data_IF_924170488596
#
_entry.id   IF_924170488596
#
_cell.length_a   1.000
_cell.length_b   1.000
_cell.length_c   1.000
_cell.angle_alpha   90.00
_cell.angle_beta   90.00
_cell.angle_gamma   90.00
#
_symmetry.space_group_name_H-M   'P 1'
#
loop_
_entity.id
_entity.type
_entity.pdbx_description
1 polymer ?
#
# COMPACT_ATOMS: atom_id res chain seq x y z
N UNK A 1 43.40 -27.96 17.62
CA UNK A 1 43.23 -29.46 16.59
C UNK A 1 41.19 -29.22 16.26
N UNK A 2 40.11 -28.97 17.18
CA UNK A 2 38.91 -29.29 17.76
C UNK A 2 38.39 -28.39 17.13
N UNK A 3 38.84 -27.01 17.23
CA UNK A 3 38.14 -25.57 16.18
C UNK A 3 38.16 -25.79 14.75
N UNK A 4 39.56 -26.07 14.50
CA UNK A 4 39.70 -26.59 13.14
C UNK A 4 39.02 -27.24 12.61
N UNK A 5 38.65 -28.67 13.15
CA UNK A 5 37.90 -29.95 12.54
C UNK A 5 36.52 -29.46 12.12
N UNK A 6 35.61 -28.93 13.63
CA UNK A 6 34.75 -28.06 13.76
C UNK A 6 34.44 -27.10 11.78
N UNK A 7 35.68 -26.10 12.06
CA UNK A 7 35.27 -25.26 10.96
C UNK A 7 35.56 -25.85 9.52
N UNK A 8 36.08 -27.27 9.53
CA UNK A 8 36.36 -28.21 8.17
C UNK A 8 34.51 -28.47 8.08
N UNK A 9 33.93 -28.91 9.21
CA UNK A 9 32.47 -29.45 8.92
C UNK A 9 31.18 -28.39 8.67
N UNK A 10 31.97 -27.54 9.43
CA UNK A 10 30.42 -25.89 9.37
C UNK A 10 30.96 -25.82 7.69
N UNK A 11 32.24 -25.55 6.60
CA UNK A 11 32.59 -24.92 5.71
C UNK A 11 31.50 -26.12 4.61
N UNK A 12 31.11 -27.65 4.81
CA UNK A 12 30.79 -28.24 4.32
C UNK A 12 29.34 -28.27 3.94
N UNK A 13 28.64 -27.41 5.68
CA UNK A 13 27.15 -27.59 5.48
C UNK A 13 26.73 -26.12 4.51
N UNK A 14 26.02 -26.57 3.59
CA UNK A 14 25.00 -25.29 2.78
C UNK A 14 24.04 -24.67 3.65
N UNK A 15 24.92 -23.73 4.47
CA UNK A 15 23.92 -22.85 5.10
C UNK A 15 23.07 -22.17 4.35
N UNK A 16 21.82 -21.50 4.67
CA UNK A 16 20.96 -21.01 3.30
C UNK A 16 21.23 -19.64 3.49
N UNK A 17 21.29 -19.24 2.93
CA UNK A 17 21.99 -17.55 2.15
C UNK A 17 20.94 -16.51 2.99
N UNK A 18 20.09 -16.88 3.88
CA UNK A 18 19.09 -15.83 4.66
C UNK A 18 19.32 -16.02 5.88
N UNK A 19 20.32 -16.91 6.15
CA UNK A 19 21.07 -17.42 7.45
C UNK A 19 22.27 -16.43 7.70
N UNK A 20 23.22 -16.70 6.51
CA UNK A 20 24.34 -15.95 6.83
C UNK A 20 24.05 -13.95 6.59
N UNK A 21 23.14 -13.68 5.81
CA UNK A 21 22.62 -12.01 6.06
C UNK A 21 22.14 -12.26 7.49
N UNK A 22 21.55 -13.04 8.14
CA UNK A 22 20.71 -12.44 9.15
C UNK A 22 22.11 -12.14 10.67
N UNK A 23 22.54 -13.55 10.21
CA UNK A 23 24.20 -13.56 11.15
C UNK A 23 25.16 -12.05 10.90
N UNK A 24 25.51 -12.11 9.33
CA UNK A 24 26.09 -10.70 9.00
C UNK A 24 25.41 -9.44 9.64
N UNK A 25 24.03 -9.23 9.25
CA UNK A 25 23.35 -8.18 9.92
C UNK A 25 23.56 -7.60 11.74
N UNK A 26 23.75 -8.95 12.68
CA UNK A 26 23.77 -9.45 13.77
C UNK A 26 24.99 -8.77 13.87
N UNK A 27 26.45 -8.44 13.44
CA UNK A 27 27.63 -8.12 13.35
C UNK A 27 27.51 -6.53 13.11
N UNK A 28 26.88 -6.68 11.91
CA UNK A 28 26.83 -4.99 11.86
C UNK A 28 26.13 -4.00 12.68
N UNK A 29 25.00 -4.04 13.45
CA UNK A 29 24.46 -3.63 14.25
C UNK A 29 25.37 -3.73 15.40
N UNK A 30 25.96 -4.93 15.87
CA UNK A 30 26.78 -4.80 17.02
C UNK A 30 27.99 -4.02 16.73
N UNK A 31 28.33 -3.36 15.18
CA UNK A 31 29.65 -2.60 14.88
C UNK A 31 28.99 -0.98 15.47
N UNK A 32 27.77 -0.56 15.26
CA UNK A 32 27.34 0.69 15.15
C UNK A 32 27.03 0.75 16.46
N UNK A 33 26.35 -0.31 17.36
CA UNK A 33 25.84 -0.02 18.96
C UNK A 33 27.60 0.22 19.45
N UNK A 34 28.48 -0.39 19.37
CA UNK A 34 30.05 -0.31 19.98
C UNK A 34 30.80 1.04 19.17
N UNK A 35 30.21 1.46 17.90
CA UNK A 35 30.88 3.01 17.39
C UNK A 35 30.64 3.67 18.45
N UNK A 36 28.61 3.55 18.55
CA UNK A 36 28.36 4.90 19.14
C UNK A 36 28.91 5.04 20.69
N UNK A 37 28.87 3.79 20.99
CA UNK A 37 29.12 3.67 22.61
C UNK A 37 30.45 4.03 23.24
N UNK A 38 31.81 3.86 22.32
CA UNK A 38 33.42 4.34 22.14
C UNK A 38 33.21 6.01 21.78
N UNK A 39 32.27 6.15 20.64
CA UNK A 39 31.99 8.14 20.80
C UNK A 39 31.68 8.43 21.65
N UNK A 40 30.60 7.76 22.70
CA UNK A 40 30.07 8.58 23.56
C UNK A 40 31.24 8.62 25.01
N UNK A 41 31.64 7.83 25.17
CA UNK A 41 33.16 7.67 26.19
C UNK A 41 34.11 8.46 25.77
N UNK A 42 34.39 8.76 24.31
CA UNK A 42 35.56 9.23 24.00
C UNK A 42 35.51 11.18 24.60
N UNK A 43 34.37 11.56 23.76
CA UNK A 43 33.23 12.66 24.19
C UNK A 43 33.32 12.86 25.88
N UNK A 44 33.02 11.95 26.76
CA UNK A 44 32.89 12.50 27.82
C UNK A 44 34.18 12.37 28.63
N UNK A 45 35.43 11.57 27.89
CA UNK A 45 36.85 11.48 28.33
C UNK A 45 37.35 12.85 27.89
N UNK A 46 37.19 13.35 26.85
CA UNK A 46 37.44 14.38 26.62
C UNK A 46 37.32 15.42 27.76
N UNK A 47 35.74 15.59 27.77
CA UNK A 47 35.02 17.04 28.86
C UNK A 47 35.47 16.47 30.43
N UNK A 48 35.82 15.48 30.62
CA UNK A 48 36.64 15.28 31.51
C UNK A 48 38.41 15.48 31.96
N UNK A 49 38.84 15.59 30.83
CA UNK A 49 40.52 15.55 30.18
C UNK A 49 40.96 14.27 31.09
N UNK A 50 40.40 13.36 31.07
CA UNK A 50 40.85 11.86 31.80
C UNK A 50 41.01 11.33 30.49
N UNK A 51 42.46 10.59 30.60
CA UNK A 51 42.98 9.51 29.30
C UNK A 51 42.08 7.84 29.33
N UNK A 52 42.37 7.63 31.25
CA UNK A 52 41.64 6.22 31.21
C UNK A 52 41.10 5.95 32.70
N UNK A 53 40.51 4.73 32.45
CA UNK A 53 39.61 4.41 33.63
C UNK A 53 40.02 4.24 35.12
N UNK A 54 41.30 4.05 35.25
CA UNK A 54 41.75 4.31 36.13
C UNK A 54 41.77 5.86 37.09
N UNK A 55 42.02 6.92 36.02
CA UNK A 55 42.10 8.17 36.39
C UNK A 55 40.51 8.28 36.28
N UNK A 56 39.65 8.39 36.09
CA UNK A 56 38.20 8.23 36.11
C UNK A 56 37.96 7.84 37.67
N UNK A 57 38.11 6.96 37.88
CA UNK A 57 37.83 6.16 39.43
C UNK A 57 38.59 6.58 40.71
N UNK A 58 39.59 7.70 40.24
CA UNK A 58 40.47 8.65 41.01
C UNK A 58 39.85 9.82 41.10
N UNK A 59 39.63 10.58 40.01
CA UNK A 59 38.74 11.61 40.13
C UNK A 59 37.29 11.24 40.76
N UNK A 60 36.13 10.27 40.40
CA UNK A 60 35.25 10.12 41.42
C UNK A 60 35.44 9.41 42.85
N UNK A 61 36.96 9.12 43.27
CA UNK A 61 36.93 9.32 44.72
C UNK A 61 37.23 10.41 45.28
N UNK A 62 38.17 11.45 44.22
CA UNK A 62 38.47 12.51 44.92
C UNK A 62 37.05 13.65 44.71
N UNK A 63 36.16 13.41 44.30
CA UNK A 63 35.07 14.11 44.70
C UNK A 63 34.49 13.86 45.87
N UNK A 64 34.50 13.16 46.37
CA UNK A 64 34.13 12.05 47.53
C UNK A 64 34.75 13.01 48.88
N UNK A 65 36.25 13.79 48.40
CA UNK A 65 37.16 14.90 49.71
C UNK A 65 36.60 16.28 49.73
N UNK A 66 36.01 16.53 50.58
CA UNK A 66 35.36 18.31 50.33
C UNK A 66 36.84 19.10 49.82
N UNK A 67 38.26 18.99 49.85
CA UNK A 67 39.06 20.10 49.51
C UNK A 67 39.99 19.23 48.07
N UNK A 68 39.93 18.32 47.68
CA UNK A 68 39.43 17.77 46.29
C UNK A 68 38.29 18.65 45.34
N UNK A 69 37.43 18.27 45.69
CA UNK A 69 36.12 18.32 45.49
C UNK A 69 36.21 19.95 44.54
N UNK A 70 36.29 20.88 45.39
CA UNK A 70 36.38 22.25 45.00
C UNK A 70 37.58 22.48 43.85
N UNK A 71 38.58 21.83 43.77
CA UNK A 71 39.63 22.17 42.81
C UNK A 71 39.63 21.18 41.28
N UNK A 72 38.36 20.23 41.87
CA UNK A 72 38.22 19.31 40.44
C UNK A 72 37.16 19.97 39.48
N UNK A 73 36.00 20.77 40.34
CA UNK A 73 35.33 21.88 39.99
C UNK A 73 35.22 22.66 39.30
N UNK A 74 36.63 23.33 39.80
CA UNK A 74 37.22 24.37 39.17
C UNK A 74 38.57 24.31 37.98
N UNK A 75 38.22 22.81 37.90
CA UNK A 75 39.50 22.78 36.72
C UNK A 75 39.09 22.46 35.31
N UNK A 76 37.45 22.06 36.01
CA UNK A 76 36.92 21.19 35.15
C UNK A 76 35.36 22.21 34.38
N UNK A 77 34.98 23.28 35.30
CA UNK A 77 33.93 24.39 35.01
C UNK A 77 33.04 23.38 35.08
N UNK A 78 32.58 22.11 35.84
CA UNK A 78 31.23 21.58 35.80
C UNK A 78 31.09 21.36 37.73
N UNK A 79 29.72 21.08 37.15
CA UNK A 79 29.22 20.82 38.85
C UNK A 79 29.65 19.50 39.55
N UNK A 80 29.84 19.05 41.02
CA UNK A 80 30.06 17.37 40.92
C UNK A 80 29.28 16.54 40.53
N UNK A 81 27.65 17.14 40.84
CA UNK A 81 26.79 16.05 40.56
C UNK A 81 26.57 16.17 38.69
N UNK A 82 27.37 17.03 37.84
CA UNK A 82 27.10 16.97 36.30
C UNK A 82 28.53 15.90 36.20
N UNK A 83 29.48 16.07 37.12
CA UNK A 83 30.87 14.84 37.23
C UNK A 83 30.07 13.83 37.08
N UNK A 84 29.46 13.36 38.21
CA UNK A 84 29.12 12.27 38.60
C UNK A 84 28.83 11.57 37.59
N UNK A 85 27.21 12.45 37.25
CA UNK A 85 26.52 11.63 36.18
C UNK A 85 27.17 10.97 34.61
N UNK A 86 28.30 12.37 34.26
CA UNK A 86 29.33 11.58 33.23
C UNK A 86 30.09 10.09 33.91
N UNK A 87 30.65 10.31 34.82
CA UNK A 87 31.49 8.94 35.49
C UNK A 87 30.44 7.78 35.07
N UNK A 88 28.87 7.81 35.65
CA UNK A 88 27.86 7.07 35.47
C UNK A 88 27.75 6.65 34.16
N UNK A 89 27.67 7.27 33.29
CA UNK A 89 27.26 7.18 31.83
C UNK A 89 28.44 6.38 31.66
N UNK A 90 30.09 6.64 31.60
CA UNK A 90 30.92 5.87 31.20
C UNK A 90 30.83 4.35 31.72
N UNK A 91 30.43 4.30 32.63
CA UNK A 91 30.42 3.00 33.82
C UNK A 91 28.94 1.98 32.99
N UNK A 92 27.75 2.24 32.67
CA UNK A 92 27.52 2.14 31.80
C UNK A 92 27.23 2.18 30.12
N UNK A 93 28.26 2.61 29.71
CA UNK A 93 28.82 2.21 28.55
C UNK A 93 29.66 1.27 28.63
N UNK A 94 30.56 0.99 29.35
CA UNK A 94 31.54 0.09 29.83
C UNK A 94 30.85 -1.99 30.07
N UNK A 95 29.62 -1.29 30.77
CA UNK A 95 28.47 -2.35 31.14
C UNK A 95 28.20 -2.90 29.68
N UNK A 96 27.56 -2.05 28.76
CA UNK A 96 27.13 -2.61 27.78
C UNK A 96 28.26 -3.22 26.55
N UNK A 97 29.17 -2.46 26.69
CA UNK A 97 30.16 -3.19 25.99
C UNK A 97 30.29 -4.66 26.38
N UNK A 98 30.83 -4.76 28.15
CA UNK A 98 30.93 -6.55 28.36
C UNK A 98 29.37 -7.19 28.45
N UNK A 99 28.32 -6.50 27.85
CA UNK A 99 26.97 -7.68 27.96
C UNK A 99 27.68 -8.02 26.36
N UNK A 100 28.26 -7.06 25.48
CA UNK A 100 28.46 -7.23 23.87
C UNK A 100 29.38 -8.56 24.05
N UNK A 101 30.29 -8.54 24.47
CA UNK A 101 31.15 -9.33 24.69
C UNK A 101 31.20 -10.90 24.93
N UNK A 102 30.45 -10.49 25.46
CA UNK A 102 29.37 -11.64 26.46
C UNK A 102 28.21 -12.35 25.41
N UNK A 103 27.28 -11.61 24.82
CA UNK A 103 26.65 -11.99 23.65
C UNK A 103 27.51 -12.89 22.78
N UNK A 104 28.43 -12.01 22.13
CA UNK A 104 29.42 -12.87 21.15
C UNK A 104 30.02 -13.60 21.31
N UNK A 105 30.60 -14.29 22.57
CA UNK A 105 31.75 -14.47 23.13
C UNK A 105 33.09 -14.49 22.70
N UNK A 106 33.70 -13.06 22.40
CA UNK A 106 34.46 -12.92 21.69
C UNK A 106 34.89 -10.71 21.97
N UNK A 107 36.04 -10.88 21.95
CA UNK A 107 36.17 -9.68 22.61
C UNK A 107 35.84 -8.03 21.49
N UNK A 108 35.84 -7.08 21.63
CA UNK A 108 35.30 -5.97 21.05
C UNK A 108 36.25 -5.54 19.68
N UNK A 109 37.48 -5.98 20.00
CA UNK A 109 38.34 -5.98 18.69
C UNK A 109 38.15 -7.41 17.55
N UNK A 110 37.76 -7.94 18.30
CA UNK A 110 37.40 -9.24 17.14
C UNK A 110 36.25 -9.05 16.97
N UNK A 111 35.37 -8.01 17.42
CA UNK A 111 34.01 -8.14 16.85
C UNK A 111 33.61 -6.70 15.77
N UNK A 112 34.77 -6.13 15.96
CA UNK A 112 35.26 -5.12 15.09
C UNK A 112 35.50 -5.48 13.63
N UNK A 113 36.91 -6.44 13.97
CA UNK A 113 37.49 -7.11 12.71
C UNK A 113 36.79 -7.98 11.94
N UNK A 114 35.48 -8.91 12.31
CA UNK A 114 34.68 -9.48 12.09
C UNK A 114 33.86 -8.75 11.01
N UNK A 115 33.51 -7.93 11.83
CA UNK A 115 32.38 -7.13 11.20
C UNK A 115 33.30 -6.07 9.50
N UNK A 116 34.32 -5.41 9.85
CA UNK A 116 34.69 -5.20 9.09
C UNK A 116 35.39 -6.16 8.01
N UNK A 117 35.66 -7.40 7.93
CA UNK A 117 35.69 -8.49 7.30
C UNK A 117 34.30 -9.06 6.51
N UNK A 118 33.23 -8.86 7.37
CA UNK A 118 32.13 -8.93 6.54
C UNK A 118 31.60 -7.77 5.50
N UNK A 119 31.46 -6.67 5.82
CA UNK A 119 31.17 -5.85 5.05
C UNK A 119 32.48 -5.23 3.58
N UNK A 120 33.07 -5.72 3.86
CA UNK A 120 33.98 -5.99 2.62
C UNK A 120 33.62 -7.20 1.84
N UNK A 121 33.33 -8.42 2.20
CA UNK A 121 32.67 -9.22 1.66
C UNK A 121 31.34 -9.18 0.57
N UNK A 122 30.27 -8.18 1.61
CA UNK A 122 29.19 -7.26 1.31
C UNK A 122 29.57 -7.15 -0.03
N UNK A 123 30.73 -6.11 -0.28
CA UNK A 123 31.15 -4.86 -1.17
C UNK A 123 31.00 -5.52 -2.26
N UNK A 124 32.32 -6.78 -1.97
CA UNK A 124 32.73 -7.51 -3.42
C UNK A 124 31.39 -8.32 -3.72
N UNK A 125 30.54 -9.06 -2.92
CA UNK A 125 29.24 -8.98 -3.30
C UNK A 125 28.48 -8.90 -4.29
N UNK A 126 28.15 -7.41 -3.85
CA UNK A 126 27.70 -6.30 -4.46
C UNK A 126 28.26 -6.08 -5.53
N UNK A 127 29.04 -5.66 -6.02
CA UNK A 127 29.83 -4.94 -6.60
C UNK A 127 29.91 -6.64 -7.88
N UNK A 128 29.90 -7.44 -7.53
CA UNK A 128 30.18 -8.67 -8.78
C UNK A 128 28.54 -9.05 -8.78
N UNK A 129 27.63 -8.50 -8.20
CA UNK A 129 25.82 -8.15 -8.71
C UNK A 129 26.00 -7.09 -10.06
N UNK A 130 26.38 -6.01 -9.71
CA UNK A 130 25.92 -4.69 -10.51
C UNK A 130 27.09 -5.62 -11.74
N UNK A 131 27.89 -5.94 -11.89
CA UNK A 131 28.67 -6.24 -13.18
C UNK A 131 27.67 -6.88 -14.08
N UNK A 132 27.38 -8.22 -13.12
CA UNK A 132 26.82 -8.93 -13.89
C UNK A 132 25.27 -8.52 -14.48
N UNK A 133 24.52 -7.53 -13.56
CA UNK A 133 23.32 -6.87 -14.07
C UNK A 133 23.73 -5.68 -15.25
N UNK A 134 25.06 -5.13 -15.56
CA UNK A 134 25.05 -4.46 -16.29
C UNK A 134 25.52 -5.03 -17.98
N UNK A 135 26.35 -6.20 -17.18
CA UNK A 135 26.98 -6.97 -18.85
C UNK A 135 25.51 -7.67 -19.61
N UNK A 136 24.23 -7.28 -18.77
CA UNK A 136 23.14 -8.58 -19.27
C UNK A 136 21.91 -7.46 -19.94
N UNK A 137 22.13 -6.12 -19.48
CA UNK A 137 21.31 -4.95 -19.99
C UNK A 137 20.39 -5.12 -21.68
N UNK A 138 21.39 -5.71 -22.30
CA UNK A 138 21.25 -5.71 -23.73
C UNK A 138 20.43 -6.81 -23.55
N UNK A 139 20.37 -8.05 -22.75
CA UNK A 139 18.92 -9.09 -22.96
C UNK A 139 17.60 -8.93 -22.46
N UNK A 140 17.35 -7.31 -21.55
CA UNK A 140 16.72 -7.19 -20.98
C UNK A 140 15.98 -6.19 -22.69
N UNK A 141 16.81 -5.30 -22.87
CA UNK A 141 16.20 -4.47 -24.60
C UNK A 141 15.80 -5.86 -25.62
N UNK A 142 16.62 -6.79 -25.34
CA UNK A 142 16.05 -7.71 -26.41
C UNK A 142 14.87 -8.44 -26.72
N UNK A 143 14.69 -8.83 -25.04
CA UNK A 143 13.42 -9.25 -25.00
C UNK A 143 12.10 -8.42 -25.20
N UNK A 144 12.30 -6.63 -24.40
CA UNK A 144 11.27 -5.92 -24.41
C UNK A 144 11.01 -5.40 -25.72
N UNK A 145 11.23 -5.81 -26.46
CA UNK A 145 11.37 -5.34 -28.21
C UNK A 145 10.54 -6.30 -28.72
N UNK A 146 9.75 -7.15 -28.17
CA UNK A 146 8.88 -7.72 -28.45
C UNK A 146 7.84 -7.59 -27.79
N UNK A 147 7.39 -7.28 -27.28
CA UNK A 147 6.38 -6.80 -26.50
C UNK A 147 6.50 -5.15 -26.46
N UNK A 148 6.73 -4.75 -27.47
CA UNK A 148 6.13 -2.63 -27.87
C UNK A 148 4.77 -3.06 -28.27
N UNK A 149 4.00 -1.82 -28.43
CA UNK A 149 2.61 -1.43 -29.03
C UNK A 149 1.63 -2.58 -27.95
N UNK A 150 2.11 -2.83 -26.81
CA UNK A 150 1.14 -3.58 -26.13
C UNK A 150 0.63 -2.54 -24.73
N UNK A 151 0.47 -0.95 -25.07
CA UNK A 151 -0.16 -0.35 -24.22
C UNK A 151 0.61 0.05 -23.05
N UNK A 152 2.29 -0.09 -22.97
CA UNK A 152 3.13 0.54 -22.63
C UNK A 152 4.76 0.82 -23.31
N UNK A 153 5.01 2.44 -23.17
CA UNK A 153 6.04 2.67 -23.72
C UNK A 153 7.44 1.53 -23.73
N UNK A 154 8.54 2.23 -24.60
CA UNK A 154 9.63 1.21 -24.82
C UNK A 154 10.33 0.80 -23.68
N UNK A 155 10.83 2.17 -23.10
CA UNK A 155 11.72 2.76 -22.11
C UNK A 155 10.77 2.11 -20.76
N UNK A 156 9.50 2.13 -20.82
CA UNK A 156 8.74 1.54 -19.35
C UNK A 156 9.13 0.01 -19.57
N UNK A 157 8.86 -0.11 -20.44
CA UNK A 157 9.24 -1.94 -20.68
C UNK A 157 10.43 -2.05 -20.41
N UNK A 158 11.48 -1.78 -20.79
CA UNK A 158 13.04 -1.71 -20.33
C UNK A 158 13.57 -1.72 -18.84
N UNK A 159 12.98 -0.80 -18.26
CA UNK A 159 12.75 -0.74 -16.47
C UNK A 159 11.95 -1.59 -15.79
N UNK A 160 11.03 -2.29 -16.08
CA UNK A 160 10.19 -3.16 -15.87
C UNK A 160 11.20 -4.56 -15.77
N UNK A 161 11.70 -4.61 -17.23
CA UNK A 161 12.44 -5.96 -17.49
C UNK A 161 13.94 -5.79 -16.39
N UNK A 162 14.30 -4.37 -16.37
CA UNK A 162 15.47 -4.59 -15.61
C UNK A 162 15.29 -4.78 -14.31
N UNK A 163 14.21 -4.30 -13.84
CA UNK A 163 13.59 -4.72 -12.45
C UNK A 163 13.64 -6.66 -12.13
N UNK A 164 13.19 -7.01 -13.15
CA UNK A 164 13.15 -8.61 -13.24
C UNK A 164 14.36 -9.23 -13.11
N UNK A 165 15.78 -8.37 -14.33
CA UNK A 165 17.21 -8.46 -14.38
C UNK A 165 17.67 -8.88 -13.26
N UNK A 166 17.28 -7.99 -11.85
CA UNK A 166 18.02 -7.30 -10.86
C UNK A 166 17.09 -8.86 -9.76
N UNK A 167 15.91 -9.05 -10.01
CA UNK A 167 15.70 -10.25 -8.98
C UNK A 167 16.19 -11.20 -9.71
N UNK A 168 16.57 -11.79 -10.60
CA UNK A 168 16.91 -12.64 -11.42
C UNK A 168 18.68 -12.79 -10.55
N UNK A 169 19.03 -11.72 -10.58
CA UNK A 169 20.61 -12.08 -10.48
C UNK A 169 20.84 -11.96 -8.67
N UNK A 170 19.36 -11.19 -7.84
CA UNK A 170 19.38 -11.71 -6.11
C UNK A 170 19.65 -13.30 -6.57
N UNK A 171 18.40 -14.10 -7.03
CA UNK A 171 18.22 -15.50 -6.68
C UNK A 171 18.73 -16.07 -7.50
N UNK A 172 20.30 -15.69 -8.55
CA UNK A 172 20.27 -16.65 -9.28
C UNK A 172 21.89 -17.66 -8.26
N UNK A 173 21.15 -18.71 -8.29
CA UNK A 173 22.38 -19.87 -7.98
C UNK A 173 23.59 -20.91 -9.03
N UNK A 174 24.37 -19.85 -9.13
CA UNK A 174 25.44 -20.45 -10.13
C UNK A 174 26.00 -22.20 -9.70
N UNK A 175 25.84 -22.71 -8.56
CA UNK A 175 26.04 -23.99 -8.63
C UNK A 175 24.94 -24.50 -9.33
N UNK A 176 23.90 -24.71 -9.73
CA UNK A 176 22.95 -25.26 -10.10
C UNK A 176 23.33 -25.85 -11.89
N UNK A 177 24.18 -25.44 -12.22
CA UNK A 177 25.27 -25.39 -13.56
C UNK A 177 24.26 -25.04 -14.51
N UNK A 178 22.92 -24.18 -14.43
CA UNK A 178 22.55 -23.32 -15.48
C UNK A 178 22.92 -22.48 -16.39
N UNK A 179 22.77 -21.69 -17.12
CA UNK A 179 22.98 -20.54 -17.72
C UNK A 179 22.34 -19.63 -17.40
N UNK A 180 22.79 -18.41 -16.77
CA UNK A 180 22.33 -16.92 -16.36
C UNK A 180 21.39 -16.55 -17.20
N UNK A 181 21.50 -16.19 -18.44
CA UNK A 181 20.78 -15.72 -19.56
C UNK A 181 19.32 -16.98 -19.53
N UNK A 182 19.08 -17.94 -19.27
CA UNK A 182 17.69 -19.18 -19.40
C UNK A 182 17.08 -18.75 -18.19
N UNK A 183 17.75 -18.52 -16.98
CA UNK A 183 17.26 -17.82 -15.72
C UNK A 183 16.99 -16.92 -15.72
N UNK A 184 17.58 -15.72 -16.12
CA UNK A 184 16.97 -14.36 -16.12
C UNK A 184 15.75 -14.11 -17.39
N UNK A 185 16.10 -14.70 -18.72
CA UNK A 185 14.89 -14.54 -19.25
C UNK A 185 13.84 -14.86 -19.26
N UNK A 186 13.37 -15.80 -17.69
CA UNK A 186 11.77 -16.17 -17.46
C UNK A 186 11.31 -15.05 -16.73
N UNK A 187 12.59 -14.59 -15.44
CA UNK A 187 12.23 -13.33 -14.54
C UNK A 187 11.79 -12.23 -15.57
N UNK A 188 12.77 -11.73 -16.36
CA UNK A 188 12.65 -10.35 -17.24
C UNK A 188 10.94 -10.66 -18.30
N UNK A 189 10.79 -11.50 -18.77
CA UNK A 189 9.73 -11.77 -19.27
C UNK A 189 8.28 -11.49 -18.41
N UNK A 190 8.16 -12.33 -17.21
CA UNK A 190 7.74 -12.26 -16.19
C UNK A 190 7.24 -10.89 -15.68
N UNK A 191 8.21 -10.08 -15.39
CA UNK A 191 8.17 -8.79 -14.66
C UNK A 191 7.53 -7.47 -16.01
N UNK A 192 8.23 -7.56 -17.41
CA UNK A 192 7.10 -7.04 -18.37
C UNK A 192 5.55 -7.27 -18.83
N UNK A 193 5.38 -8.96 -18.86
CA UNK A 193 4.69 -8.81 -19.02
C UNK A 193 3.16 -8.77 -17.70
N UNK A 194 3.92 -9.22 -16.16
CA UNK A 194 2.66 -8.59 -15.30
C UNK A 194 2.97 -6.94 -15.26
N UNK A 195 3.81 -5.91 -15.84
CA UNK A 195 3.94 -4.45 -16.14
C UNK A 195 3.05 -4.00 -16.71
N UNK A 196 3.11 -4.66 -18.23
CA UNK A 196 1.55 -4.52 -19.31
C UNK A 196 0.38 -5.47 -18.65
N UNK A 197 -0.08 -6.10 -17.82
CA UNK A 197 -1.28 -6.73 -17.04
C UNK A 197 -1.39 -5.58 -16.38
N UNK A 198 -0.81 -4.74 -15.86
CA UNK A 198 -0.85 -3.87 -14.22
C UNK A 198 -1.54 -1.99 -14.81
N UNK A 199 -0.33 -1.82 -15.88
CA UNK A 199 -0.16 -0.30 -16.17
C UNK A 199 -1.05 -0.36 -17.67
N UNK A 200 -1.12 -1.32 -18.56
CA UNK A 200 -1.22 -0.45 -20.25
C UNK A 200 -2.62 -0.25 -20.08
N UNK A 201 -3.61 -0.19 -19.80
CA UNK A 201 -5.15 -0.08 -19.28
C UNK A 201 -5.68 1.14 -18.88
N UNK A 202 -6.12 2.11 -19.82
CA UNK A 202 -6.81 3.68 -18.97
C UNK A 202 -7.85 2.63 -17.43
N UNK A 203 -8.39 1.90 -17.79
CA UNK A 203 -9.28 1.41 -16.66
C UNK A 203 -8.17 -0.36 -16.05
N UNK A 204 -8.21 -0.56 -14.84
CA UNK A 204 -6.85 -1.24 -14.46
C UNK A 204 -8.34 -2.46 -14.37
N UNK A 205 -7.26 -3.35 -15.22
CA UNK A 205 -8.55 -4.75 -14.62
C UNK A 205 -7.23 -5.98 -14.15
N UNK A 206 -7.65 -6.60 -12.82
CA UNK A 206 -6.92 -7.53 -12.09
C UNK A 206 -6.18 -8.91 -13.78
N UNK A 207 -5.22 -9.28 -12.81
CA UNK A 207 -4.57 -10.07 -13.68
C UNK A 207 -4.89 -11.19 -13.95
N UNK A 208 -5.93 -11.64 -12.94
CA UNK A 208 -6.47 -13.25 -13.55
C UNK A 208 -7.41 -12.99 -14.59
N UNK A 209 -8.25 -11.69 -14.80
CA UNK A 209 -9.08 -11.35 -15.79
C UNK A 209 -8.40 -11.69 -17.45
N UNK A 210 -7.30 -10.70 -17.05
CA UNK A 210 -6.46 -10.49 -18.18
C UNK A 210 -5.67 -12.25 -19.34
N UNK A 211 -5.85 -12.78 -17.61
CA UNK A 211 -5.38 -14.30 -17.79
C UNK A 211 -6.78 -14.93 -18.92
N UNK A 212 -8.02 -14.47 -18.48
CA UNK A 212 -9.19 -14.87 -19.14
C UNK A 212 -9.04 -14.44 -20.62
N UNK A 213 -9.16 -13.49 -20.57
CA UNK A 213 -9.22 -12.59 -22.28
C UNK A 213 -8.57 -13.08 -22.97
N UNK A 214 -6.76 -13.17 -22.48
CA UNK A 214 -5.68 -13.73 -23.47
C UNK A 214 -6.17 -15.19 -23.42
N UNK A 215 -6.90 -15.99 -22.88
CA UNK A 215 -7.61 -17.36 -23.48
C UNK A 215 -8.89 -17.42 -24.15
N UNK A 216 -9.50 -16.33 -24.11
CA UNK A 216 -10.41 -16.07 -24.84
C UNK A 216 -9.71 -16.00 -26.49
N UNK A 217 -9.16 -14.51 -26.81
CA UNK A 217 -8.75 -14.40 -27.66
C UNK A 217 -7.82 -15.33 -28.32
N UNK A 218 -6.74 -16.08 -27.90
CA UNK A 218 -6.42 -17.44 -28.21
C UNK A 218 -7.13 -18.29 -28.59
N UNK A 219 -8.20 -19.15 -28.39
CA UNK A 219 -9.11 -19.77 -28.87
C UNK A 219 -9.43 -19.19 -29.87
N UNK A 220 -10.38 -17.35 -29.45
CA UNK A 220 -11.04 -17.35 -31.04
C UNK A 220 -10.20 -17.16 -32.16
N UNK A 221 -8.56 -17.33 -32.00
CA UNK A 221 -8.15 -16.95 -32.78
C UNK A 221 -7.55 -18.25 -33.80
N UNK A 222 -7.64 -19.23 -33.06
CA UNK A 222 -7.27 -20.32 -33.74
C UNK A 222 -8.63 -21.15 -34.25
N UNK A 223 -10.14 -20.80 -33.43
CA UNK A 223 -11.15 -21.31 -34.63
C UNK A 223 -11.87 -20.30 -35.50
N UNK A 224 -10.77 -19.33 -35.68
CA UNK A 224 -10.85 -18.57 -36.77
C UNK A 224 -9.93 -19.31 -37.83
N UNK A 225 -8.46 -19.33 -37.52
CA UNK A 225 -8.00 -20.44 -38.52
C UNK A 225 -8.59 -21.22 -38.95
N UNK A 226 -9.64 -22.51 -38.52
CA UNK A 226 -10.29 -23.39 -38.75
C UNK A 226 -11.66 -23.29 -39.60
N UNK A 227 -12.14 -22.47 -38.92
CA UNK A 227 -13.55 -21.83 -39.31
C UNK A 227 -13.20 -21.00 -40.72
N UNK A 228 -12.01 -20.52 -41.13
CA UNK A 228 -12.31 -19.22 -41.83
C UNK A 228 -12.74 -17.77 -41.81
N UNK A 229 -14.08 -18.10 -40.84
CA UNK A 229 -14.61 -17.00 -40.81
C UNK A 229 -14.40 -16.85 -38.83
N UNK A 230 -14.90 -15.68 -38.15
CA UNK A 230 -15.05 -15.37 -36.38
C UNK A 230 -15.47 -16.12 -36.14
N UNK A 231 -15.97 -16.57 -35.19
CA UNK A 231 -16.14 -18.11 -34.38
C UNK A 231 -17.04 -17.02 -33.36
N UNK A 232 -18.41 -17.66 -33.21
CA UNK A 232 -19.60 -17.53 -32.32
C UNK A 232 -18.80 -17.60 -31.04
N UNK A 233 -20.00 -16.89 -29.88
CA UNK A 233 -19.41 -17.04 -28.68
C UNK A 233 -19.78 -18.26 -27.79
N UNK A 234 -20.57 -19.33 -28.56
CA UNK A 234 -20.95 -20.48 -28.35
C UNK A 234 -19.76 -21.44 -28.95
N UNK A 235 -19.41 -20.97 -30.05
CA UNK A 235 -17.88 -21.89 -30.54
C UNK A 235 -16.88 -22.02 -29.07
N UNK A 236 -16.86 -20.61 -29.41
CA UNK A 236 -15.60 -19.95 -28.07
C UNK A 236 -15.83 -20.92 -26.90
N UNK A 237 -17.23 -21.02 -26.17
CA UNK A 237 -17.76 -21.02 -24.88
C UNK A 237 -16.99 -22.93 -24.90
N UNK A 238 -17.47 -23.43 -25.67
CA UNK A 238 -17.72 -25.02 -26.20
C UNK A 238 -15.68 -25.24 -26.27
N UNK A 239 -15.31 -24.25 -26.96
CA UNK A 239 -13.70 -25.03 -27.01
C UNK A 239 -13.02 -24.97 -25.51
N UNK A 240 -13.59 -23.55 -24.73
CA UNK A 240 -13.05 -23.49 -23.34
C UNK A 240 -13.36 -24.16 -22.42
N UNK A 241 -15.20 -24.91 -22.45
CA UNK A 241 -15.41 -25.38 -21.66
C UNK A 241 -15.98 -24.22 -20.25
N UNK A 242 -16.62 -23.67 -20.93
CA UNK A 242 -17.40 -22.21 -20.34
C UNK A 242 -18.62 -22.01 -20.99
N UNK A 243 -19.44 -21.04 -19.52
CA UNK A 243 -20.72 -20.64 -20.29
C UNK A 243 -20.80 -19.53 -21.37
N UNK A 244 -21.73 -19.37 -22.34
CA UNK A 244 -21.78 -18.60 -23.10
C UNK A 244 -21.61 -17.29 -22.32
N UNK A 245 -22.64 -17.01 -21.37
CA UNK A 245 -22.60 -15.87 -20.44
C UNK A 245 -21.10 -15.06 -19.85
N UNK A 246 -20.37 -16.18 -19.87
CA UNK A 246 -19.16 -15.96 -18.76
C UNK A 246 -17.95 -15.40 -20.42
N UNK A 247 -18.07 -16.04 -21.45
CA UNK A 247 -17.15 -15.11 -22.53
C UNK A 247 -18.12 -13.62 -23.13
N UNK A 248 -18.94 -13.58 -23.22
CA UNK A 248 -19.62 -12.54 -23.24
C UNK A 248 -18.94 -11.25 -22.19
N UNK A 249 -19.35 -11.74 -21.33
CA UNK A 249 -18.81 -11.31 -20.25
C UNK A 249 -17.38 -10.51 -20.10
N UNK A 250 -16.54 -11.37 -20.13
CA UNK A 250 -15.19 -11.36 -20.28
C UNK A 250 -14.78 -10.70 -21.67
N UNK A 251 -15.49 -10.68 -22.34
CA UNK A 251 -15.12 -9.99 -24.20
C UNK A 251 -15.95 -8.38 -23.65
N UNK A 252 -16.68 -8.13 -22.71
CA UNK A 252 -16.95 -6.82 -22.67
C UNK A 252 -16.68 -5.86 -21.67
N UNK A 253 -15.37 -7.17 -21.20
CA UNK A 253 -14.44 -6.46 -20.03
C UNK A 253 -13.01 -6.19 -20.94
N UNK A 254 -12.87 -6.82 -21.88
CA UNK A 254 -11.82 -6.86 -22.83
C UNK A 254 -11.57 -5.27 -23.85
N UNK A 255 -12.92 -5.08 -23.93
CA UNK A 255 -13.01 -3.52 -24.96
C UNK A 255 -11.65 -2.50 -23.93
N UNK A 256 -11.68 -1.91 -24.79
CA UNK A 256 -10.64 -0.42 -24.30
C UNK A 256 -11.68 0.56 -24.20
N UNK A 257 -11.57 1.34 -23.75
CA UNK A 257 -12.30 2.86 -24.35
C UNK A 257 -12.04 3.88 -24.79
N UNK A 258 -13.04 4.58 -25.66
CA UNK A 258 -12.88 5.04 -26.97
C UNK A 258 -12.51 6.57 -26.43
N UNK A 259 -11.78 7.74 -26.70
CA UNK A 259 -11.77 8.77 -26.05
C UNK A 259 -13.08 10.03 -26.89
N UNK A 260 -13.62 10.67 -25.17
CA UNK A 260 -14.72 11.45 -25.78
C UNK A 260 -14.58 12.54 -27.17
N UNK A 261 -12.78 12.72 -27.29
CA UNK A 261 -12.18 14.07 -28.11
C UNK A 261 -12.47 13.55 -30.11
N UNK A 262 -12.59 11.82 -29.69
CA UNK A 262 -13.06 11.28 -31.44
C UNK A 262 -13.84 11.97 -32.08
N UNK A 263 -13.18 12.40 -33.17
CA UNK A 263 -13.94 13.65 -34.25
C UNK A 263 -15.64 12.42 -34.85
N UNK A 264 -16.40 13.06 -34.85
CA UNK A 264 -16.95 12.03 -35.61
C UNK A 264 -17.89 12.89 -36.71
N UNK A 265 -17.86 12.67 -38.16
CA UNK A 265 -18.65 13.04 -39.07
C UNK A 265 -16.92 13.25 -40.21
N UNK A 266 -17.42 13.37 -41.46
CA UNK A 266 -16.58 13.96 -42.58
C UNK A 266 -15.87 14.79 -42.27
N UNK A 267 -16.55 16.08 -41.81
CA UNK A 267 -16.02 17.70 -41.60
C UNK A 267 -15.28 17.82 -39.90
N UNK A 268 -14.97 16.76 -39.00
CA UNK A 268 -14.30 16.78 -38.28
C UNK A 268 -14.77 18.00 -37.06
N UNK A 269 -15.84 18.34 -37.42
CA UNK A 269 -16.53 19.23 -36.34
C UNK A 269 -17.47 19.28 -35.38
N UNK A 270 -17.65 17.95 -35.09
CA UNK A 270 -17.96 17.38 -34.08
C UNK A 270 -17.19 16.21 -33.65
N UNK A 271 -17.48 16.34 -31.79
CA UNK A 271 -16.92 15.40 -31.11
C UNK A 271 -17.98 14.30 -30.49
N UNK A 272 -16.97 13.18 -29.81
CA UNK A 272 -18.35 11.85 -29.11
C UNK A 272 -18.51 12.09 -28.38
N UNK A 273 -18.04 13.41 -27.30
CA UNK A 273 -18.66 13.61 -26.27
C UNK A 273 -20.06 14.94 -26.41
N UNK A 274 -19.96 15.64 -27.49
CA UNK A 274 -21.20 16.38 -27.88
C UNK A 274 -22.34 15.29 -27.71
N UNK A 275 -22.38 14.42 -28.78
CA UNK A 275 -23.42 13.54 -28.47
C UNK A 275 -23.70 12.25 -27.35
N UNK A 276 -22.97 12.74 -26.20
CA UNK A 276 -23.60 12.00 -25.09
C UNK A 276 -24.11 12.96 -24.14
N UNK A 277 -25.40 12.54 -23.91
CA UNK A 277 -26.62 12.91 -22.60
C UNK A 277 -25.95 13.11 -21.88
N UNK A 278 -26.01 14.17 -21.01
CA UNK A 278 -25.86 13.81 -19.41
C UNK A 278 -27.35 13.51 -18.71
N UNK A 279 -27.06 12.52 -17.69
CA UNK A 279 -28.20 11.98 -17.22
C UNK A 279 -28.34 12.30 -16.05
N UNK A 280 -26.99 13.03 -15.20
CA UNK A 280 -27.79 13.82 -14.26
C UNK A 280 -28.01 14.82 -14.01
N UNK A 281 -27.75 15.66 -15.37
CA UNK A 281 -29.18 17.64 -14.95
C UNK A 281 -30.30 16.60 -15.07
N UNK A 282 -31.10 17.01 -14.04
CA UNK A 282 -32.44 16.87 -14.05
C UNK A 282 -33.36 17.67 -14.82
N UNK A 283 -34.61 16.90 -15.57
CA UNK A 283 -35.09 17.39 -16.34
C UNK A 283 -36.03 18.74 -15.88
N UNK A 284 -36.17 19.95 -16.44
CA UNK A 284 -36.92 20.94 -15.44
C UNK A 284 -37.63 20.98 -15.52
N UNK A 285 -38.73 20.18 -16.51
CA UNK A 285 -39.97 19.57 -15.83
C UNK A 285 -40.34 18.99 -14.98
N UNK A 286 -39.34 17.79 -14.82
CA UNK A 286 -39.27 17.10 -13.29
C UNK A 286 -39.27 17.54 -12.33
N UNK A 287 -38.73 18.86 -12.25
CA UNK A 287 -37.89 19.48 -11.24
C UNK A 287 -38.90 20.34 -11.10
N UNK A 288 -39.85 21.16 -11.45
CA UNK A 288 -41.07 22.17 -11.54
C UNK A 288 -41.70 21.36 -11.26
N UNK A 289 -42.25 20.20 -11.40
CA UNK A 289 -43.35 19.09 -11.17
C UNK A 289 -43.10 18.78 -9.98
N UNK A 290 -41.61 18.19 -8.92
CA UNK A 290 -41.58 18.12 -8.01
C UNK A 290 -41.61 18.93 -7.33
N UNK A 291 -41.51 20.45 -7.37
CA UNK A 291 -41.40 21.73 -6.76
C UNK A 291 -43.00 21.88 -6.39
N UNK A 292 -43.65 21.46 -7.72
CA UNK A 292 -45.01 21.86 -7.37
C UNK A 292 -46.00 21.20 -6.22
N UNK A 293 -45.65 19.78 -6.25
CA UNK A 293 -46.03 18.58 -5.29
C UNK A 293 -45.79 18.82 -4.13
N UNK A 294 -44.55 19.42 -3.77
CA UNK A 294 -44.26 20.15 -1.90
C UNK A 294 -44.84 20.58 -1.72
N UNK A 295 -45.33 22.36 -2.65
CA UNK A 295 -45.94 23.00 -2.62
C UNK A 295 -47.88 22.65 -1.66
N UNK A 296 -48.19 21.67 -2.96
CA UNK A 296 -49.46 21.26 -2.77
C UNK A 296 -49.35 20.57 -1.57
N UNK A 297 -48.28 19.60 -1.19
CA UNK A 297 -47.92 18.40 -0.39
C UNK A 297 -48.03 19.44 1.34
N UNK A 298 -47.31 20.85 0.87
CA UNK A 298 -47.33 21.72 2.31
C UNK A 298 -48.63 22.14 2.39
N UNK A 299 -49.30 22.87 1.68
CA UNK A 299 -50.09 23.18 1.94
C UNK A 299 -51.82 22.29 2.22
N UNK A 300 -51.42 21.13 1.53
CA UNK A 300 -52.80 19.76 2.35
C UNK A 300 -52.42 19.88 3.90
N UNK A 301 -51.14 19.59 3.99
CA UNK A 301 -50.55 19.62 5.43
C UNK A 301 -50.64 20.58 6.49
N UNK A 302 -50.64 21.67 6.25
CA UNK A 302 -51.07 22.94 6.77
C UNK A 302 -52.80 23.13 7.10
N UNK A 303 -53.74 22.19 6.30
CA UNK A 303 -55.10 22.14 6.80
C UNK A 303 -55.50 20.50 8.03
N UNK A 304 -54.06 20.24 8.85
CA UNK A 304 -54.04 19.24 9.84
C UNK A 304 -53.83 20.14 10.88
N UNK A 305 -53.99 20.07 12.59
CA UNK A 305 -53.50 20.68 13.46
C UNK A 305 -52.23 20.83 13.72
N UNK A 306 -51.64 21.52 14.14
CA UNK A 306 -50.30 22.00 13.85
C UNK A 306 -49.70 20.51 14.58
N UNK A 307 -49.57 19.83 15.83
CA UNK A 307 -49.23 18.64 16.44
C UNK A 307 -49.42 17.15 15.05
N UNK A 308 -50.27 17.52 14.20
CA UNK A 308 -50.75 15.80 13.81
C UNK A 308 -49.26 16.43 12.44
N UNK A 309 -49.63 17.74 12.24
CA UNK A 309 -48.66 17.83 10.88
C UNK A 309 -47.14 17.66 11.24
N UNK A 310 -46.99 18.47 12.77
CA UNK A 310 -45.51 18.20 12.73
C UNK A 310 -44.62 16.54 12.65
N UNK A 311 -45.51 16.13 13.59
CA UNK A 311 -45.32 14.49 13.21
C UNK A 311 -44.98 13.96 12.39
N UNK A 312 -46.29 14.39 11.15
CA UNK A 312 -45.76 13.86 9.93
C UNK A 312 -44.31 14.04 9.06
N UNK A 313 -44.31 15.80 9.46
CA UNK A 313 -42.84 16.22 8.33
C UNK A 313 -41.90 15.94 9.32
N UNK A 314 -41.93 15.29 10.52
CA UNK A 314 -40.97 14.50 11.04
C UNK A 314 -40.93 12.87 10.41
N UNK A 315 -41.47 12.32 11.00
CA UNK A 315 -41.78 11.12 10.51
C UNK A 315 -41.65 10.09 8.85
N UNK A 316 -42.04 11.47 8.11
CA UNK A 316 -41.50 11.09 6.91
C UNK A 316 -40.37 12.09 5.97
N UNK A 317 -39.66 13.03 6.80
CA UNK A 317 -38.90 13.59 6.63
C UNK A 317 -39.05 14.91 5.54
N UNK A 318 -39.85 15.24 5.71
CA UNK A 318 -40.98 16.21 4.88
C UNK A 318 -39.79 17.38 4.58
N UNK A 319 -39.04 18.43 5.54
CA UNK A 319 -38.40 19.40 5.66
C UNK A 319 -37.33 18.99 5.54
N UNK A 320 -36.08 18.31 6.12
CA UNK A 320 -35.21 17.56 6.34
C UNK A 320 -34.37 16.35 5.34
N UNK A 321 -35.25 16.19 5.10
CA UNK A 321 -34.81 14.88 3.90
C UNK A 321 -34.85 13.30 5.22
N UNK A 322 -34.99 13.66 5.97
CA UNK A 322 -34.43 12.23 6.90
C UNK A 322 -35.71 12.11 7.54
N UNK A 323 -35.90 10.70 7.55
CA UNK A 323 -37.23 10.04 8.76
C UNK A 323 -36.62 9.79 9.35
N UNK A 324 -37.66 9.92 11.12
CA UNK A 324 -37.34 9.58 12.14
C UNK A 324 -38.31 8.65 12.83
N UNK A 325 -37.86 7.25 13.12
CA UNK A 325 -38.57 6.33 14.16
C UNK A 325 -39.53 7.18 15.39
N UNK A 326 -40.48 6.34 15.05
CA UNK A 326 -41.57 6.28 15.92
C UNK A 326 -41.14 6.72 17.61
N UNK A 327 -40.31 6.36 17.95
CA UNK A 327 -39.48 6.51 18.84
C UNK A 327 -38.75 7.52 19.58
N UNK A 328 -38.02 8.10 18.06
CA UNK A 328 -37.76 9.29 18.23
C UNK A 328 -38.31 10.47 18.16
N UNK A 329 -39.56 10.22 17.47
CA UNK A 329 -40.35 11.40 17.75
C UNK A 329 -41.04 11.53 18.59
N UNK A 330 -41.19 10.23 19.28
CA UNK A 330 -41.93 10.04 20.74
C UNK A 330 -41.02 11.01 21.93
N UNK A 331 -39.60 10.64 21.82
CA UNK A 331 -38.78 11.57 22.31
C UNK A 331 -38.74 13.34 22.42
N UNK A 332 -39.12 13.58 20.93
CA UNK A 332 -39.15 14.95 20.94
C UNK A 332 -40.31 15.79 20.96
N UNK A 333 -41.44 14.59 21.08
CA UNK A 333 -42.66 15.36 21.66
C UNK A 333 -43.18 15.07 23.23
N UNK A 334 -42.22 14.19 23.89
CA UNK A 334 -42.18 13.86 25.43
C UNK A 334 -43.16 12.48 25.46
N UNK A 335 -43.67 11.96 24.59
CA UNK A 335 -45.00 10.74 24.51
C UNK A 335 -44.35 9.63 24.25
N UNK A 336 -45.43 8.36 24.64
CA UNK A 336 -44.65 7.22 23.80
C UNK A 336 -44.62 6.89 22.62
N UNK A 337 -43.61 6.11 22.01
CA UNK A 337 -44.08 4.98 20.67
C UNK A 337 -45.42 4.83 20.21
N UNK A 338 -46.30 4.50 20.93
CA UNK A 338 -47.81 4.33 21.12
C UNK A 338 -48.67 5.53 20.39
N UNK A 339 -48.50 6.55 21.38
CA UNK A 339 -49.05 7.67 21.30
C UNK A 339 -49.02 8.20 20.12
N UNK A 340 -47.72 8.40 19.50
CA UNK A 340 -46.61 8.88 18.16
C UNK A 340 -47.46 8.54 17.07
N UNK A 341 -47.68 6.59 17.03
CA UNK A 341 -48.65 5.73 16.09
C UNK A 341 -50.17 6.32 15.80
N UNK A 342 -50.82 6.65 16.93
CA UNK A 342 -52.08 6.69 16.91
C UNK A 342 -51.96 8.25 16.32
N UNK A 343 -50.99 9.36 16.93
CA UNK A 343 -51.24 10.68 16.05
C UNK A 343 -51.03 10.42 14.47
N UNK A 344 -49.98 9.49 14.13
CA UNK A 344 -49.85 9.61 12.82
C UNK A 344 -50.84 8.53 12.12
N UNK A 345 -51.49 7.49 12.68
CA UNK A 345 -52.63 6.84 12.01
C UNK A 345 -53.71 7.47 11.99
N UNK A 346 -54.22 8.71 12.92
CA UNK A 346 -55.00 9.49 12.59
C UNK A 346 -55.25 10.81 11.44
N UNK A 347 -53.88 11.51 12.01
CA UNK A 347 -53.24 12.37 10.56
C UNK A 347 -53.59 11.51 9.24
N UNK A 348 -53.20 10.54 9.27
CA UNK A 348 -53.32 9.96 7.76
C UNK A 348 -54.69 9.68 6.98
N UNK A 349 -55.56 9.23 7.71
CA UNK A 349 -56.99 9.43 8.07
C UNK A 349 -57.81 10.19 7.61
N UNK A 350 -57.05 11.29 8.09
CA UNK A 350 -57.53 12.50 7.92
C UNK A 350 -57.07 13.19 6.55
N UNK A 351 -56.15 12.83 6.13
CA UNK A 351 -55.39 13.16 4.88
C UNK A 351 -56.58 12.24 3.44
N UNK A 352 -56.86 10.82 3.97
CA UNK A 352 -57.35 10.47 3.32
C UNK A 352 -58.77 11.13 2.57
N UNK A 353 -59.26 12.24 3.11
CA UNK A 353 -60.30 12.42 2.72
C UNK A 353 -60.65 13.21 1.40
N UNK A 354 -61.62 12.92 0.66
CA UNK A 354 -61.87 13.69 -0.47
C UNK A 354 -61.77 15.06 -0.88
N UNK A 355 -61.76 15.80 0.12
CA UNK A 355 -61.59 17.26 0.19
C UNK A 355 -60.58 17.43 0.11
N UNK A 356 -59.10 16.32 0.69
CA UNK A 356 -57.57 16.70 0.73
C UNK A 356 -56.78 16.06 -0.49
N UNK A 357 -57.37 14.60 -0.47
CA UNK A 357 -56.61 13.56 -1.26
C UNK A 357 -57.27 14.02 -2.81
N UNK A 358 -58.14 14.98 -3.03
CA UNK A 358 -58.36 15.06 -4.76
C UNK A 358 -56.79 15.76 -4.94
N UNK A 359 -56.58 17.31 -4.41
CA UNK A 359 -55.26 17.86 -4.74
C UNK A 359 -54.22 16.85 -4.45
N UNK A 360 -54.06 16.06 -4.64
CA UNK A 360 -52.88 15.30 -4.33
C UNK A 360 -52.97 13.98 -5.77
N UNK A 361 -54.06 13.73 -6.04
CA UNK A 361 -54.58 12.50 -6.58
C UNK A 361 -53.85 12.77 -8.46
N UNK A 362 -53.54 14.03 -8.37
CA UNK A 362 -53.19 14.26 -10.26
C UNK A 362 -51.37 13.93 -10.08
N UNK A 363 -50.91 13.99 -8.89
CA UNK A 363 -48.94 13.40 -8.69
C UNK A 363 -49.12 12.16 -8.84
N UNK A 364 -50.15 11.07 -8.39
CA UNK A 364 -50.11 10.32 -8.29
C UNK A 364 -50.12 8.99 -9.66
N UNK A 365 -50.73 9.75 -10.55
CA UNK A 365 -50.74 8.47 -11.74
C UNK A 365 -49.86 9.28 -13.46
N UNK A 366 -48.68 9.93 -12.50
CA UNK A 366 -47.83 10.56 -13.74
C UNK A 366 -45.96 9.15 -12.53
#
# INVERSE_FOLDING_TARGET
KKRKSIMGHLSQIDIHQEEIIYFADKFGDAEKRISKLRKEQARIEKRLKVSNLRELRSLGRGLAINSERRRIEESLGLSADQIKEKIRQVQLSEKKLKELELEFENTIDEILSMSERIAEGRTMMQNAKDRLIQANLRLVVSIAKKYTNRGLHFFDLVQEGNIGLIKAVEKFEYRKGYKFSTYATWWIRQAITRSISDQARTIRVPVHMIEQINKVVRESRQLMQVLGREPTDEEVADRLGWSVNRVKSVKNVAREPISLETPIGEEEDSLLGDFIEDKEVENPAHSTAFTLLQEQLRSVLSTLPAREQEVLKMRFGLEDGYSLTLEEVGLYFNVTRERIRQIEAKALRRLRHPRRSRRLKDYLDN
#
